data_IF_375747760437
#
_entry.id   IF_375747760437
#
_cell.length_a   1.000
_cell.length_b   1.000
_cell.length_c   1.000
_cell.angle_alpha   90.00
_cell.angle_beta   90.00
_cell.angle_gamma   90.00
#
_symmetry.space_group_name_H-M   'P 1'
#
loop_
_entity.id
_entity.type
_entity.pdbx_description
1 polymer ?
#
# COMPACT_ATOMS: atom_id res chain seq x y z
N UNK A 1 6.08 -2.04 16.39
CA UNK A 1 6.34 -0.64 17.15
C UNK A 1 5.01 0.61 16.36
N UNK A 2 5.39 0.69 15.34
CA UNK A 2 4.43 1.99 14.43
C UNK A 2 2.87 1.80 14.90
N UNK A 3 1.71 0.42 14.98
CA UNK A 3 1.01 0.08 15.01
C UNK A 3 0.60 0.68 16.64
N UNK A 4 1.15 0.16 17.85
CA UNK A 4 0.96 0.29 19.12
C UNK A 4 1.06 1.82 19.34
N UNK A 5 2.28 2.75 18.65
CA UNK A 5 2.11 4.40 18.68
C UNK A 5 0.51 4.68 18.21
N UNK A 6 -0.04 4.50 17.21
CA UNK A 6 -1.27 4.62 15.98
C UNK A 6 -2.65 4.60 17.02
N UNK A 7 -2.23 3.36 17.95
CA UNK A 7 -3.44 2.63 18.39
C UNK A 7 -3.25 3.23 19.47
N UNK A 8 -2.37 3.67 20.78
CA UNK A 8 -2.71 3.48 21.77
C UNK A 8 -2.42 5.57 22.17
N UNK A 9 -2.00 6.13 21.46
CA UNK A 9 -1.58 7.54 21.46
C UNK A 9 -2.34 8.74 19.74
N UNK A 10 -2.75 7.98 19.19
CA UNK A 10 -3.78 8.55 18.00
C UNK A 10 -2.94 9.38 17.07
N UNK A 11 -1.34 8.95 16.99
CA UNK A 11 -0.95 9.48 15.46
C UNK A 11 -0.90 8.57 14.45
N UNK A 12 -1.04 9.96 13.48
CA UNK A 12 -1.36 9.10 12.34
C UNK A 12 0.11 8.70 11.40
N UNK A 13 0.30 7.72 10.59
CA UNK A 13 1.57 7.63 10.01
C UNK A 13 1.12 7.37 8.45
N UNK A 14 2.63 7.75 7.90
CA UNK A 14 2.50 7.91 6.41
C UNK A 14 3.48 6.53 6.33
N UNK A 15 3.44 5.78 5.38
CA UNK A 15 4.57 4.33 5.13
C UNK A 15 4.52 4.26 3.70
N UNK A 16 5.86 4.11 3.63
CA UNK A 16 5.96 4.30 2.11
C UNK A 16 6.93 3.12 1.48
N UNK A 17 6.41 2.32 1.09
CA UNK A 17 7.35 0.70 1.29
C UNK A 17 6.66 0.45 -0.47
N UNK A 18 7.62 -0.96 -0.86
CA UNK A 18 7.50 -1.71 -1.98
C UNK A 18 7.12 -3.08 -1.77
N UNK A 19 7.03 -3.80 -0.35
CA UNK A 19 6.43 -5.20 0.15
C UNK A 19 5.42 -4.61 0.64
N UNK A 20 4.34 -5.73 -0.19
CA UNK A 20 2.88 -5.69 -0.55
C UNK A 20 2.49 -5.90 1.27
N UNK A 21 3.31 -7.51 1.51
CA UNK A 21 2.77 -8.17 2.71
C UNK A 21 3.33 -7.55 4.02
N UNK A 22 4.19 -6.40 4.30
CA UNK A 22 4.05 -5.63 5.01
C UNK A 22 2.99 -4.09 4.80
N UNK A 23 2.67 -3.94 4.02
CA UNK A 23 1.58 -2.76 3.64
C UNK A 23 0.26 -3.63 4.66
N UNK A 24 0.15 -5.02 3.81
CA UNK A 24 -0.97 -5.81 4.55
C UNK A 24 -0.91 -5.71 6.30
N UNK A 25 0.44 -5.81 6.59
CA UNK A 25 0.21 -5.88 8.32
C UNK A 25 -0.05 -4.81 8.95
N UNK A 26 -0.02 -3.12 8.69
CA UNK A 26 0.08 -1.95 9.15
C UNK A 26 -0.97 -1.11 8.36
N UNK A 27 -1.57 -0.81 7.17
CA UNK A 27 -2.06 -0.10 6.57
C UNK A 27 -3.65 -0.29 7.02
N UNK A 28 -4.41 0.52 6.78
CA UNK A 28 -6.02 0.70 7.02
C UNK A 28 -6.74 1.26 4.96
N UNK A 29 -5.53 1.79 4.83
CA UNK A 29 -5.72 2.71 3.07
C UNK A 29 -4.46 2.02 2.65
N UNK A 30 -4.61 1.81 1.17
CA UNK A 30 -3.23 1.80 0.17
C UNK A 30 -3.27 2.73 -0.99
N UNK A 31 -2.35 3.88 -1.10
CA UNK A 31 -2.51 4.49 -2.58
C UNK A 31 -1.44 3.59 -3.36
N UNK A 32 -1.45 3.28 -4.45
CA UNK A 32 -0.35 2.71 -5.15
C UNK A 32 0.09 3.79 -6.40
N UNK A 33 1.00 4.57 -6.65
CA UNK A 33 1.45 5.51 -7.39
C UNK A 33 2.17 4.64 -8.75
N UNK A 34 1.94 4.89 -9.87
CA UNK A 34 2.74 4.52 -11.11
C UNK A 34 3.03 6.11 -11.73
N UNK A 35 4.32 5.81 -12.09
CA UNK A 35 4.58 7.23 -13.25
C UNK A 35 4.11 8.67 -12.51
N UNK A 36 4.50 8.38 -11.81
CA UNK A 36 4.17 10.09 -11.06
C UNK A 36 3.30 10.69 -10.58
N UNK A 37 1.90 9.63 -10.87
CA UNK A 37 0.41 9.45 -10.94
C UNK A 37 -0.26 8.68 -9.90
N UNK A 38 -1.36 9.32 -9.20
CA UNK A 38 -2.42 7.88 -8.68
C UNK A 38 -3.15 6.97 -9.11
N UNK A 39 -2.24 5.62 -9.49
CA UNK A 39 -2.96 4.80 -10.09
C UNK A 39 -4.02 4.39 -9.68
N UNK A 40 -4.06 3.43 -8.23
CA UNK A 40 -4.69 3.05 -7.52
C UNK A 40 -4.92 3.48 -5.68
N UNK A 41 -6.42 3.35 -5.24
CA UNK A 41 -6.59 3.85 -3.90
C UNK A 41 -7.32 2.55 -3.30
N UNK A 42 -7.56 2.26 -2.30
CA UNK A 42 -8.37 1.09 -1.84
C UNK A 42 -7.57 0.05 -0.54
N UNK A 43 -8.42 -0.51 -0.07
CA UNK A 43 -8.41 -1.54 0.97
C UNK A 43 -6.70 -2.31 0.52
N UNK A 44 -6.15 -2.69 1.20
CA UNK A 44 -5.19 -3.97 0.92
C UNK A 44 -5.34 -5.06 -0.17
N UNK A 45 -6.48 -5.78 0.23
CA UNK A 45 -7.65 -6.96 -0.49
C UNK A 45 -7.70 -6.46 -1.92
N UNK A 46 -7.73 -4.93 -1.96
CA UNK A 46 -8.69 -4.52 -3.58
C UNK A 46 -7.81 -4.67 -4.68
N UNK A 47 -6.34 -3.78 -4.09
CA UNK A 47 -5.37 -3.91 -4.19
C UNK A 47 -4.58 -4.73 -5.15
N UNK A 48 -4.50 -6.05 -4.02
CA UNK A 48 -3.64 -7.27 -4.30
C UNK A 48 -4.02 -8.11 -5.37
N UNK A 49 -5.97 -7.78 -4.92
CA UNK A 49 -6.78 -8.47 -6.23
C UNK A 49 -6.59 -8.07 -7.68
N UNK A 50 -5.93 -6.62 -7.49
CA UNK A 50 -5.98 -5.72 -9.02
C UNK A 50 -5.06 -6.54 -9.97
N UNK A 51 -5.04 -6.80 -10.84
CA UNK A 51 -4.58 -7.33 -12.43
C UNK A 51 -3.59 -6.65 -12.64
N UNK A 52 -4.21 -5.20 -12.84
CA UNK A 52 -3.32 -4.42 -12.97
C UNK A 52 -2.18 -3.85 -12.15
N UNK A 53 -2.57 -4.05 -10.92
CA UNK A 53 -1.52 -3.31 -9.89
C UNK A 53 -0.22 -4.83 -9.73
N UNK A 54 -0.67 -5.97 -10.03
CA UNK A 54 0.24 -7.19 -9.74
C UNK A 54 0.96 -6.71 -11.20
N UNK A 55 0.29 -6.17 -12.38
CA UNK A 55 1.85 -6.23 -13.40
C UNK A 55 2.61 -5.02 -13.40
N UNK A 56 2.18 -4.27 -12.36
CA UNK A 56 3.24 -2.80 -12.20
C UNK A 56 4.51 -3.46 -11.33
N UNK A 57 3.86 -4.26 -10.49
CA UNK A 57 4.33 -4.78 -9.25
C UNK A 57 5.56 -5.46 -9.54
N UNK A 58 5.39 -6.74 -10.59
CA UNK A 58 5.86 -7.75 -11.25
C UNK A 58 6.41 -7.14 -12.62
N UNK A 59 7.03 -6.04 -12.80
CA UNK A 59 7.69 -5.01 -13.77
C UNK A 59 7.63 -6.15 -15.46
N UNK A 60 5.97 -5.90 -15.37
CA UNK A 60 5.07 -6.48 -16.33
C UNK A 60 5.62 -4.86 -17.64
N UNK A 61 7.25 -5.57 -18.30
CA UNK A 61 7.68 -4.89 -19.16
C UNK A 61 7.04 -3.85 -20.18
N UNK A 62 6.97 -2.26 -20.29
CA UNK A 62 6.70 -1.68 -21.46
C UNK A 62 6.56 -2.17 -22.63
#
# INVERSE_FOLDING_TARGET
>A
RITRLNEEQNIAFVVIEHDTDFVADIADEVTVLHKGDVFREGSIGEIESDPAVQRIYLGGEQ
#
